data_IF_814252862979
#
_entry.id   IF_814252862979
#
_cell.length_a   1.000
_cell.length_b   1.000
_cell.length_c   1.000
_cell.angle_alpha   90.00
_cell.angle_beta   90.00
_cell.angle_gamma   90.00
#
_symmetry.space_group_name_H-M   'P 1'
#
loop_
_entity.id
_entity.type
_entity.pdbx_description
1 polymer ?
#
# COMPACT_ATOMS: atom_id res chain seq x y z
N UNK A 1 10.12 -70.07 -10.71
CA UNK A 1 10.17 -69.19 -11.13
C UNK A 1 10.18 -67.92 -9.65
N UNK A 2 11.37 -68.14 -9.44
CA UNK A 2 12.99 -67.88 -9.24
C UNK A 2 12.97 -66.40 -10.29
N UNK A 3 13.34 -65.34 -9.76
CA UNK A 3 14.26 -65.01 -8.48
C UNK A 3 14.29 -63.74 -8.52
N UNK A 4 14.04 -62.91 -7.04
CA UNK A 4 15.34 -62.00 -7.14
C UNK A 4 16.34 -61.75 -7.51
N UNK A 5 17.13 -60.79 -7.39
CA UNK A 5 18.04 -60.11 -6.60
C UNK A 5 18.25 -58.31 -6.11
N UNK A 6 18.21 -58.62 -4.92
CA UNK A 6 18.82 -57.20 -3.90
C UNK A 6 20.45 -57.01 -4.75
N UNK A 7 20.69 -55.31 -4.96
CA UNK A 7 21.52 -54.67 -4.94
C UNK A 7 21.61 -53.30 -4.48
N UNK A 8 22.34 -53.46 -2.90
CA UNK A 8 22.44 -52.53 -2.28
C UNK A 8 23.79 -51.65 -3.51
N UNK A 9 23.73 -50.04 -3.14
CA UNK A 9 25.07 -49.69 -3.17
C UNK A 9 24.58 -48.21 -2.46
N UNK A 10 25.48 -48.05 -1.43
CA UNK A 10 25.76 -47.30 -0.23
C UNK A 10 27.34 -46.15 -1.39
N UNK A 11 27.41 -45.12 -0.83
CA UNK A 11 28.39 -43.95 -1.78
C UNK A 11 27.61 -42.93 -2.13
N UNK A 12 27.29 -41.65 -2.29
CA UNK A 12 28.84 -40.43 -1.78
C UNK A 12 27.92 -39.61 -0.96
N UNK A 13 28.21 -39.43 0.24
CA UNK A 13 28.22 -38.25 0.38
C UNK A 13 29.07 -37.19 -0.30
N UNK A 14 29.06 -36.37 -1.24
CA UNK A 14 30.06 -34.98 -1.65
C UNK A 14 29.18 -33.87 -0.60
N UNK A 15 30.07 -33.64 0.25
CA UNK A 15 29.51 -32.18 0.70
C UNK A 15 29.98 -31.09 -0.69
N UNK A 16 29.07 -30.58 -1.02
CA UNK A 16 29.60 -29.65 -1.34
C UNK A 16 29.56 -28.25 -1.09
N UNK A 17 30.15 -28.24 -0.49
CA UNK A 17 31.30 -26.89 0.20
C UNK A 17 30.25 -25.94 -0.58
N UNK A 18 29.36 -24.63 -0.14
CA UNK A 18 29.21 -23.43 -1.26
C UNK A 18 30.35 -22.54 -1.47
N UNK A 19 31.11 -22.83 -2.60
CA UNK A 19 32.02 -21.81 -2.63
C UNK A 19 31.19 -20.17 -2.82
N UNK A 20 31.47 -19.61 -1.43
CA UNK A 20 31.72 -18.19 -1.52
C UNK A 20 31.83 -17.37 -2.94
N UNK A 21 30.89 -17.57 -3.91
CA UNK A 21 31.44 -16.50 -5.10
C UNK A 21 31.22 -15.40 -4.24
N UNK A 22 32.46 -14.86 -4.14
CA UNK A 22 32.20 -13.28 -3.28
C UNK A 22 31.97 -12.39 -4.52
N UNK A 23 30.89 -11.34 -4.75
CA UNK A 23 30.62 -10.77 -5.38
C UNK A 23 31.26 -9.32 -4.79
N UNK A 24 32.34 -8.96 -5.39
CA UNK A 24 33.14 -7.76 -5.40
C UNK A 24 31.90 -6.48 -5.46
N UNK A 25 31.87 -6.10 -3.59
CA UNK A 25 30.82 -5.20 -3.07
C UNK A 25 32.14 -3.82 -3.50
N UNK A 26 32.01 -3.00 -3.96
CA UNK A 26 32.87 -1.92 -3.55
C UNK A 26 32.60 -1.30 -2.61
N UNK A 27 33.59 -1.36 -1.94
CA UNK A 27 33.62 -0.06 -0.37
C UNK A 27 33.04 -0.78 0.39
N UNK A 28 32.31 -2.06 1.13
CA UNK A 28 31.84 -2.33 2.09
C UNK A 28 31.99 -1.79 3.40
N UNK A 29 31.52 -0.30 4.21
CA UNK A 29 31.93 0.24 5.67
C UNK A 29 30.67 -0.62 6.49
N UNK A 30 31.49 -1.15 7.59
CA UNK A 30 30.67 -1.43 8.96
C UNK A 30 30.52 -0.21 9.56
N UNK A 31 28.86 0.35 9.42
CA UNK A 31 29.11 1.71 10.18
C UNK A 31 28.70 0.90 12.08
N UNK A 32 28.82 2.25 12.85
CA UNK A 32 29.41 1.80 14.17
C UNK A 32 28.06 2.01 15.25
N UNK A 33 28.53 2.15 16.21
CA UNK A 33 27.67 1.30 17.49
C UNK A 33 26.43 2.01 17.31
N UNK A 34 25.17 2.21 16.73
CA UNK A 34 23.88 2.40 16.69
C UNK A 34 22.88 1.21 15.99
N UNK A 35 23.70 0.70 15.17
CA UNK A 35 23.10 -0.48 14.75
C UNK A 35 22.82 -1.93 15.53
N UNK A 36 22.78 -1.70 16.52
CA UNK A 36 22.65 -3.15 17.68
C UNK A 36 21.37 -3.94 17.17
N UNK A 37 20.30 -3.32 16.95
CA UNK A 37 19.53 -4.19 16.45
C UNK A 37 19.00 -4.70 14.94
N UNK A 38 20.08 -4.64 14.96
CA UNK A 38 19.99 -5.42 13.29
C UNK A 38 21.16 -6.71 13.38
N UNK A 39 21.15 -7.44 12.58
CA UNK A 39 21.79 -8.76 12.40
C UNK A 39 23.23 -8.80 12.67
N UNK A 40 24.23 -10.13 12.99
CA UNK A 40 25.55 -9.93 13.34
C UNK A 40 26.94 -10.03 13.39
N UNK A 41 26.78 -9.10 11.49
CA UNK A 41 27.15 -8.92 10.43
C UNK A 41 27.58 -7.15 10.37
N UNK A 42 26.65 -6.82 11.19
CA UNK A 42 26.62 -4.92 10.74
C UNK A 42 25.73 -4.91 8.81
N UNK A 43 25.06 -3.61 8.82
CA UNK A 43 24.52 -3.60 8.12
C UNK A 43 25.47 -3.32 6.41
N UNK A 44 25.20 -3.93 5.34
CA UNK A 44 25.65 -4.20 4.50
C UNK A 44 25.34 -2.55 3.73
N UNK A 45 26.11 -1.70 3.70
CA UNK A 45 26.39 0.14 3.23
C UNK A 45 26.72 0.07 1.68
N UNK A 46 26.13 1.03 0.75
CA UNK A 46 26.75 1.50 -0.54
C UNK A 46 26.61 3.14 -0.68
N UNK A 47 27.69 3.66 -0.51
CA UNK A 47 27.66 5.00 -0.99
C UNK A 47 27.86 5.64 -2.61
N UNK A 48 26.66 6.98 -2.65
CA UNK A 48 27.00 7.13 -4.43
C UNK A 48 28.52 7.49 -4.17
N UNK A 49 29.45 7.15 -5.28
CA UNK A 49 30.34 8.12 -5.91
C UNK A 49 30.51 9.36 -6.41
N UNK A 50 29.35 10.05 -6.30
CA UNK A 50 29.50 11.30 -6.88
C UNK A 50 29.34 12.34 -5.98
N UNK A 51 30.26 13.08 -5.44
CA UNK A 51 30.12 14.38 -4.59
C UNK A 51 28.93 15.39 -5.28
N UNK A 52 27.63 15.03 -5.13
CA UNK A 52 26.35 15.94 -5.27
C UNK A 52 26.10 16.71 -3.79
N UNK A 53 26.49 17.90 -3.90
CA UNK A 53 26.99 18.94 -2.53
C UNK A 53 25.62 19.34 -2.30
N UNK A 54 24.74 18.31 -1.29
CA UNK A 54 23.56 18.69 -0.59
C UNK A 54 23.33 17.89 0.88
N UNK A 55 23.51 18.55 2.08
CA UNK A 55 23.66 18.23 3.25
C UNK A 55 22.72 16.93 3.87
N UNK A 56 22.02 16.40 2.84
CA UNK A 56 21.40 15.12 2.85
C UNK A 56 22.04 14.16 2.42
N UNK A 57 22.52 14.58 1.50
CA UNK A 57 22.77 13.02 0.20
C UNK A 57 24.10 12.70 0.75
N UNK A 58 24.77 12.86 1.93
CA UNK A 58 25.75 12.23 2.59
C UNK A 58 25.83 11.01 2.75
N UNK A 59 24.51 10.79 3.18
CA UNK A 59 24.67 9.19 4.21
C UNK A 59 24.33 7.96 2.96
N UNK A 60 25.41 6.86 3.29
CA UNK A 60 25.08 5.77 3.02
C UNK A 60 23.82 4.84 2.79
N UNK A 61 22.97 4.14 1.58
CA UNK A 61 22.06 3.34 1.98
C UNK A 61 22.67 2.05 2.26
N UNK A 62 21.69 1.71 3.27
CA UNK A 62 22.34 0.20 3.87
C UNK A 62 21.13 -0.41 4.45
N UNK A 63 21.17 -1.81 4.31
CA UNK A 63 20.54 -3.07 4.24
C UNK A 63 20.54 -3.04 5.97
N UNK A 64 19.32 -3.25 6.71
CA UNK A 64 19.11 -3.46 8.10
C UNK A 64 18.18 -4.18 7.75
N UNK A 65 18.47 -5.47 8.41
CA UNK A 65 17.62 -6.81 8.97
C UNK A 65 17.25 -7.00 10.46
N UNK A 66 16.21 -7.33 10.37
CA UNK A 66 16.21 -8.35 11.94
C UNK A 66 14.71 -9.34 11.84
N UNK A 67 15.71 -10.71 12.05
CA UNK A 67 14.93 -11.85 12.23
C UNK A 67 14.08 -12.07 13.37
N UNK A 68 13.72 -11.47 13.94
CA UNK A 68 13.23 -11.35 15.27
C UNK A 68 11.65 -10.70 15.40
N UNK A 69 12.03 -9.45 14.26
CA UNK A 69 10.72 -8.67 14.68
C UNK A 69 9.18 -9.32 14.16
N UNK A 70 8.10 -9.30 14.31
CA UNK A 70 6.97 -9.23 14.64
C UNK A 70 6.82 -11.17 15.22
N UNK A 71 7.35 -11.90 15.86
CA UNK A 71 7.34 -13.19 16.08
C UNK A 71 7.73 -13.95 15.36
N UNK A 72 9.19 -13.63 15.07
CA UNK A 72 10.38 -13.84 14.28
C UNK A 72 10.09 -14.09 13.14
N UNK A 73 8.58 -13.05 12.43
CA UNK A 73 8.55 -12.89 10.64
C UNK A 73 9.55 -12.10 10.27
N UNK A 74 9.82 -11.12 10.98
CA UNK A 74 11.64 -10.99 10.13
C UNK A 74 10.86 -9.43 9.32
N UNK A 75 11.54 -8.34 9.25
CA UNK A 75 11.84 -7.38 8.27
C UNK A 75 13.47 -6.62 7.90
N UNK A 76 13.17 -6.47 6.44
CA UNK A 76 14.20 -5.65 6.03
C UNK A 76 14.02 -4.35 5.34
N UNK A 77 15.17 -3.14 5.92
CA UNK A 77 14.95 -2.45 5.59
C UNK A 77 15.78 -2.17 4.29
N UNK A 78 15.70 -1.24 3.55
CA UNK A 78 16.99 -0.68 2.48
C UNK A 78 16.76 0.58 2.59
N UNK A 79 17.41 1.70 3.05
CA UNK A 79 17.38 2.82 4.16
C UNK A 79 18.82 3.77 4.29
N UNK A 80 19.17 4.75 4.76
CA UNK A 80 20.21 5.26 5.63
C UNK A 80 19.62 5.28 7.27
N UNK A 81 21.18 4.91 7.30
CA UNK A 81 21.17 5.20 8.81
C UNK A 81 20.30 5.28 9.90
N UNK A 82 20.28 6.67 9.67
CA UNK A 82 18.99 7.68 10.20
C UNK A 82 17.58 7.23 10.05
N UNK A 83 17.34 7.03 9.03
CA UNK A 83 15.83 6.90 8.64
C UNK A 83 15.47 5.68 9.66
N UNK A 84 16.77 4.73 9.12
CA UNK A 84 16.56 3.16 10.20
C UNK A 84 16.43 3.08 11.46
N UNK A 85 17.40 4.25 12.20
CA UNK A 85 17.28 4.50 13.78
C UNK A 85 15.76 5.30 14.02
N UNK A 86 15.12 6.13 12.92
CA UNK A 86 13.82 6.48 13.21
C UNK A 86 12.63 5.61 12.79
N UNK A 87 12.85 4.55 12.13
CA UNK A 87 11.64 3.25 12.12
C UNK A 87 11.75 2.48 13.24
N UNK A 88 13.42 2.55 13.65
CA UNK A 88 13.42 1.52 14.96
C UNK A 88 13.14 2.38 16.42
N UNK A 89 12.58 3.32 16.24
CA UNK A 89 11.78 3.89 17.50
C UNK A 89 9.97 3.85 17.52
N UNK A 90 10.02 3.25 16.46
CA UNK A 90 8.14 3.19 16.00
C UNK A 90 7.78 2.05 16.87
N UNK A 91 6.82 1.93 17.75
CA UNK A 91 5.84 0.97 18.79
C UNK A 91 5.99 -0.53 17.61
N UNK A 92 5.84 -0.76 16.88
CA UNK A 92 6.55 -1.90 15.99
C UNK A 92 7.65 -2.28 16.31
N UNK A 93 8.72 -1.60 16.88
CA UNK A 93 10.35 -2.35 17.47
C UNK A 93 9.91 -2.08 18.90
N UNK A 94 9.56 -0.81 19.39
CA UNK A 94 9.72 -0.73 20.94
C UNK A 94 8.66 -1.58 21.36
N UNK A 95 7.59 -1.45 21.15
CA UNK A 95 6.80 -2.49 21.64
C UNK A 95 6.45 -3.73 21.36
N UNK A 96 6.80 -5.14 21.05
CA UNK A 96 6.72 -6.43 20.33
C UNK A 96 5.53 -6.68 20.45
N UNK A 97 4.69 -6.75 21.68
CA UNK A 97 3.26 -6.88 21.15
C UNK A 97 2.13 -6.27 20.60
N UNK A 98 2.38 -4.97 19.73
CA UNK A 98 1.44 -4.30 18.98
C UNK A 98 1.81 -5.02 17.79
N UNK A 99 2.52 -5.86 17.61
CA UNK A 99 2.56 -6.27 16.27
C UNK A 99 2.39 -7.96 16.49
N UNK A 100 1.92 -8.29 17.23
CA UNK A 100 2.00 -9.93 17.59
C UNK A 100 0.46 -10.60 16.75
N UNK A 101 -0.54 -10.15 16.65
CA UNK A 101 -1.56 -10.87 16.24
C UNK A 101 -1.56 -10.18 15.02
N UNK A 102 -1.07 -9.41 14.09
CA UNK A 102 -1.36 -8.73 12.64
C UNK A 102 -1.04 -9.81 11.88
N UNK A 103 -0.29 -10.49 11.97
CA UNK A 103 0.33 -11.19 10.57
C UNK A 103 -0.65 -12.49 10.26
N UNK A 104 -1.41 -12.84 9.43
CA UNK A 104 -2.36 -13.82 8.98
C UNK A 104 -1.28 -14.72 8.26
N UNK A 105 -0.13 -14.59 7.87
CA UNK A 105 0.87 -15.21 6.86
C UNK A 105 1.85 -16.37 7.60
N UNK A 106 1.65 -16.46 8.52
CA UNK A 106 2.30 -17.60 9.52
C UNK A 106 1.92 -18.07 10.44
N UNK A 107 0.22 -18.04 10.44
CA UNK A 107 -0.45 -18.99 11.70
C UNK A 107 -0.75 -20.12 11.19
N UNK A 108 -0.09 -20.56 10.48
CA UNK A 108 0.13 -22.37 9.81
C UNK A 108 -1.74 -22.87 9.70
N UNK A 109 -2.68 -21.40 10.14
CA UNK A 109 -4.41 -21.92 10.27
C UNK A 109 -4.72 -20.92 8.93
N UNK A 110 -5.28 -22.14 7.93
CA UNK A 110 -5.62 -21.40 6.69
C UNK A 110 -6.53 -19.98 7.25
N UNK A 111 -6.77 -19.10 5.93
CA UNK A 111 -7.51 -17.99 6.94
C UNK A 111 -9.45 -18.45 6.54
N UNK A 112 -10.44 -17.94 7.43
CA UNK A 112 -11.45 -18.19 7.09
C UNK A 112 -12.03 -17.27 6.34
N UNK A 113 -11.93 -16.26 6.09
CA UNK A 113 -12.62 -15.26 5.03
C UNK A 113 -11.98 -15.62 3.48
N UNK A 114 -11.08 -15.99 3.29
CA UNK A 114 -10.79 -16.26 1.80
C UNK A 114 -9.68 -17.53 1.25
N UNK A 115 -9.83 -17.86 0.44
CA UNK A 115 -8.84 -19.07 -0.22
C UNK A 115 -8.27 -18.44 -0.82
N UNK A 116 -6.37 -19.02 -1.41
CA UNK A 116 -5.67 -18.50 -2.66
C UNK A 116 -5.87 -19.54 -3.36
N UNK A 117 -6.33 -18.78 -4.80
CA UNK A 117 -6.67 -19.87 -6.28
C UNK A 117 -6.17 -19.50 -7.39
N UNK A 118 -5.57 -20.23 -8.42
CA UNK A 118 -5.25 -19.79 -9.54
C UNK A 118 -6.45 -19.39 -10.36
N UNK A 119 -6.50 -17.94 -10.78
CA UNK A 119 -7.51 -17.06 -11.50
C UNK A 119 -7.12 -16.99 -13.20
N UNK A 120 -8.14 -17.55 -14.10
CA UNK A 120 -7.83 -17.64 -15.67
C UNK A 120 -7.35 -16.51 -15.66
N UNK A 121 -5.97 -16.15 -16.33
CA UNK A 121 -5.74 -15.09 -16.73
C UNK A 121 -5.27 -13.71 -15.98
N UNK A 122 -4.88 -14.01 -15.40
CA UNK A 122 -5.13 -13.17 -13.92
C UNK A 122 -3.36 -14.17 -13.17
N UNK A 123 -3.71 -14.85 -12.82
CA UNK A 123 -2.47 -15.85 -12.06
C UNK A 123 -3.42 -16.01 -11.15
N UNK A 124 -2.31 -16.01 -9.79
CA UNK A 124 -3.00 -16.54 -8.39
C UNK A 124 -3.72 -15.09 -8.01
N UNK A 125 -4.98 -15.74 -7.27
CA UNK A 125 -5.67 -14.41 -6.25
C UNK A 125 -6.30 -15.12 -5.28
N UNK A 126 -7.10 -13.71 -4.81
CA UNK A 126 -8.29 -14.21 -3.71
C UNK A 126 -9.29 -14.60 -3.85
N UNK A 127 -10.37 -15.44 -3.24
CA UNK A 127 -11.41 -15.38 -3.00
C UNK A 127 -12.12 -15.47 -2.35
N UNK A 128 -13.29 -15.22 -2.04
CA UNK A 128 -14.18 -14.87 -0.90
C UNK A 128 -14.63 -16.07 -0.36
N UNK A 129 -14.30 -16.75 0.90
CA UNK A 129 -15.15 -18.29 1.27
C UNK A 129 -16.56 -17.94 2.51
N UNK A 130 -16.43 -16.94 2.71
CA UNK A 130 -17.79 -16.48 3.67
C UNK A 130 -18.07 -15.25 3.04
N UNK A 131 -19.55 -14.71 3.33
CA UNK A 131 -19.91 -13.26 3.51
C UNK A 131 -18.87 -12.20 4.13
N UNK A 132 -18.50 -11.25 3.72
CA UNK A 132 -17.77 -10.14 4.40
C UNK A 132 -18.48 -8.86 4.47
N UNK A 133 -18.66 -8.39 5.58
CA UNK A 133 -19.30 -7.11 6.09
C UNK A 133 -18.39 -5.77 5.04
N UNK A 134 -19.09 -4.77 4.77
CA UNK A 134 -18.25 -3.24 4.77
C UNK A 134 -17.42 -3.07 5.87
N UNK A 135 -16.11 -2.90 5.81
CA UNK A 135 -15.33 -2.52 6.78
C UNK A 135 -14.87 -3.25 7.59
N UNK A 136 -15.43 -4.82 7.35
CA UNK A 136 -14.71 -6.11 7.84
C UNK A 136 -12.70 -5.85 7.86
N UNK A 137 -12.37 -5.91 8.60
CA UNK A 137 -10.96 -6.31 8.03
C UNK A 137 -10.79 -8.10 7.77
N UNK A 138 -10.11 -8.02 6.40
CA UNK A 138 -10.07 -8.89 5.38
C UNK A 138 -8.20 -9.74 6.13
N UNK A 139 -7.22 -9.17 6.14
CA UNK A 139 -6.39 -9.23 6.72
C UNK A 139 -5.04 -7.96 6.70
N UNK A 140 -4.27 -8.93 7.15
CA UNK A 140 -3.05 -7.79 7.56
C UNK A 140 -1.83 -8.56 8.05
N UNK A 141 -0.74 -7.51 7.47
CA UNK A 141 0.61 -7.87 7.51
C UNK A 141 1.77 -6.36 7.92
N UNK A 142 2.46 -7.12 8.40
CA UNK A 142 3.63 -6.25 8.86
C UNK A 142 4.69 -6.12 7.43
N UNK A 143 5.17 -4.79 6.66
CA UNK A 143 6.21 -4.93 6.05
C UNK A 143 7.38 -5.90 5.84
N UNK A 144 7.82 -6.26 4.69
CA UNK A 144 8.03 -7.46 4.59
C UNK A 144 10.03 -7.00 4.23
N UNK A 145 10.06 -5.98 3.18
CA UNK A 145 11.12 -5.28 2.80
C UNK A 145 10.50 -3.76 2.84
N UNK A 146 10.75 -2.81 3.29
CA UNK A 146 10.69 -1.23 3.00
C UNK A 146 12.21 -1.05 1.91
N UNK A 147 11.74 -0.18 1.20
CA UNK A 147 13.13 0.23 0.27
C UNK A 147 13.04 2.08 -0.27
N UNK A 148 13.72 2.49 0.83
CA UNK A 148 13.86 4.16 0.45
C UNK A 148 13.91 4.68 -0.86
N UNK A 149 13.14 5.37 -1.70
CA UNK A 149 13.26 5.67 -3.35
C UNK A 149 14.65 6.22 -3.12
N UNK A 150 14.99 6.76 -2.44
CA UNK A 150 16.59 7.26 -2.74
C UNK A 150 17.75 6.24 -2.93
N UNK A 151 17.44 4.86 -2.97
CA UNK A 151 17.87 3.57 -3.34
C UNK A 151 17.59 3.33 -5.16
N UNK A 152 16.68 3.98 -5.46
CA UNK A 152 16.13 4.03 -6.80
C UNK A 152 16.87 5.33 -7.19
N UNK A 153 17.07 6.45 -6.86
CA UNK A 153 17.22 8.08 -6.98
C UNK A 153 18.69 7.76 -7.08
N UNK A 154 19.44 7.79 -6.30
CA UNK A 154 21.01 7.57 -5.83
C UNK A 154 21.55 6.68 -6.25
N UNK A 155 21.29 5.42 -6.62
CA UNK A 155 22.38 4.25 -7.09
C UNK A 155 21.62 3.54 -8.43
N UNK A 156 22.97 3.17 -8.96
CA UNK A 156 22.73 2.49 -9.51
C UNK A 156 21.46 1.14 -9.98
N UNK A 157 21.58 0.56 -11.28
CA UNK A 157 20.29 -0.46 -10.90
C UNK A 157 21.18 -2.06 -10.57
N UNK A 158 22.69 -2.39 -10.84
CA UNK A 158 23.51 -3.29 -10.24
C UNK A 158 23.20 -3.05 -8.77
N UNK A 159 23.50 -2.02 -8.28
CA UNK A 159 23.53 -1.53 -7.00
C UNK A 159 22.61 -1.76 -6.47
N UNK A 160 21.56 -1.24 -6.14
CA UNK A 160 19.73 -1.02 -5.81
C UNK A 160 19.66 -3.17 -5.40
N UNK A 161 19.55 -3.63 -6.98
CA UNK A 161 19.10 -4.70 -6.79
C UNK A 161 19.69 -5.80 -6.08
N UNK A 162 21.23 -5.49 -5.83
CA UNK A 162 22.09 -5.94 -5.09
C UNK A 162 21.69 -6.25 -3.52
N UNK A 163 21.32 -5.01 -3.41
CA UNK A 163 20.90 -4.76 -2.07
C UNK A 163 19.22 -5.48 -2.08
N UNK A 164 18.75 -5.17 -2.89
CA UNK A 164 17.09 -6.00 -2.59
C UNK A 164 17.41 -7.45 -2.41
N UNK A 165 18.65 -8.11 -3.13
CA UNK A 165 18.64 -9.60 -3.10
C UNK A 165 19.15 -9.74 -1.93
N UNK A 166 20.23 -8.77 -1.19
CA UNK A 166 20.57 -9.37 0.04
C UNK A 166 19.74 -9.02 1.25
N UNK A 167 18.95 -8.07 1.20
CA UNK A 167 17.90 -7.90 1.94
C UNK A 167 16.56 -9.44 2.41
N UNK A 168 16.18 -9.48 1.09
CA UNK A 168 15.59 -11.06 0.56
C UNK A 168 16.36 -12.39 1.14
N UNK A 169 17.54 -12.38 1.22
CA UNK A 169 18.33 -13.31 1.65
C UNK A 169 18.53 -13.96 2.62
N UNK A 170 18.47 -12.21 3.50
CA UNK A 170 18.76 -12.59 5.08
C UNK A 170 17.01 -12.46 5.60
N UNK A 171 15.74 -12.71 5.48
CA UNK A 171 14.33 -12.76 5.37
C UNK A 171 14.71 -14.14 6.48
N UNK A 172 14.01 -14.57 7.69
CA UNK A 172 13.44 -15.90 8.09
C UNK A 172 13.27 -16.61 6.98
N UNK A 173 13.72 -18.30 6.71
CA UNK A 173 13.06 -19.17 5.68
C UNK A 173 11.75 -19.49 5.40
N UNK A 174 11.06 -18.85 6.03
CA UNK A 174 9.51 -19.26 5.72
C UNK A 174 9.25 -18.03 4.87
N UNK A 175 9.85 -16.97 5.71
CA UNK A 175 9.08 -15.61 4.76
C UNK A 175 10.06 -15.29 3.77
N UNK A 176 11.15 -15.51 3.35
CA UNK A 176 11.96 -15.77 2.41
C UNK A 176 11.05 -16.50 1.07
N UNK A 177 11.00 -17.25 1.40
CA UNK A 177 9.96 -17.82 0.38
C UNK A 177 8.99 -17.69 0.36
N UNK A 178 7.75 -17.05 0.88
CA UNK A 178 6.43 -16.14 0.56
C UNK A 178 6.75 -15.22 -0.46
N UNK A 179 7.98 -14.05 0.05
CA UNK A 179 8.69 -13.27 -0.71
C UNK A 179 9.15 -14.07 -2.46
N UNK A 180 9.38 -14.95 -2.51
CA UNK A 180 10.36 -15.81 -4.37
C UNK A 180 8.98 -16.36 -4.62
N UNK A 181 7.90 -16.22 -3.93
CA UNK A 181 6.49 -17.24 -4.33
C UNK A 181 5.71 -16.13 -5.08
N UNK A 182 6.26 -14.76 -5.02
CA UNK A 182 5.36 -14.29 -5.23
C UNK A 182 5.85 -13.51 -7.05
N UNK A 183 4.75 -13.01 -8.29
CA UNK A 183 4.55 -13.20 -9.60
C UNK A 183 5.92 -12.05 -9.64
N UNK A 184 7.03 -12.32 -10.61
CA UNK A 184 8.06 -11.79 -10.57
C UNK A 184 7.09 -10.47 -12.23
N UNK A 185 5.88 -11.18 -12.66
CA UNK A 185 5.66 -11.07 -14.32
C UNK A 185 6.08 -10.67 -15.16
N UNK A 186 6.99 -11.93 -15.51
CA UNK A 186 7.97 -12.09 -16.87
C UNK A 186 7.52 -13.29 -17.36
N UNK A 187 7.49 -12.95 -18.78
CA UNK A 187 7.30 -14.44 -19.30
C UNK A 187 8.68 -16.21 -18.82
N UNK A 188 9.48 -15.66 -18.72
CA UNK A 188 10.25 -16.69 -18.35
C UNK A 188 11.49 -15.89 -17.05
N UNK A 189 11.69 -16.69 -16.37
CA UNK A 189 12.32 -16.18 -15.33
C UNK A 189 14.07 -17.14 -15.21
N UNK A 190 14.10 -18.22 -15.82
CA UNK A 190 14.98 -18.77 -15.87
C UNK A 190 16.42 -18.43 -16.47
N UNK A 191 16.08 -17.08 -16.89
CA UNK A 191 17.39 -16.92 -17.61
C UNK A 191 17.96 -15.01 -16.59
N UNK A 192 16.58 -15.38 -15.77
CA UNK A 192 17.25 -13.80 -14.77
C UNK A 192 18.37 -14.45 -13.98
N UNK A 193 19.23 -13.86 -13.05
CA UNK A 193 20.37 -13.63 -12.16
C UNK A 193 19.23 -13.67 -10.90
N UNK A 194 19.43 -14.35 -9.94
CA UNK A 194 19.04 -14.10 -8.46
C UNK A 194 18.75 -12.61 -8.04
N UNK A 195 19.49 -11.54 -8.15
CA UNK A 195 19.04 -10.23 -7.54
C UNK A 195 18.13 -9.73 -8.99
N UNK A 196 18.18 -9.92 -10.50
CA UNK A 196 17.29 -9.71 -11.12
C UNK A 196 15.83 -10.49 -10.95
N UNK A 197 15.65 -11.39 -10.64
CA UNK A 197 14.20 -11.95 -10.35
C UNK A 197 13.82 -11.47 -9.08
N UNK A 198 14.93 -10.76 -7.93
CA UNK A 198 14.46 -10.34 -6.41
C UNK A 198 13.91 -8.91 -6.98
N UNK A 199 14.47 -7.91 -7.83
CA UNK A 199 14.12 -7.07 -8.74
C UNK A 199 12.55 -7.05 -9.32
N UNK A 200 12.51 -7.79 -9.99
CA UNK A 200 11.17 -8.19 -11.09
C UNK A 200 9.93 -8.41 -9.97
N UNK A 201 10.68 -9.46 -8.83
CA UNK A 201 9.46 -9.30 -8.09
C UNK A 201 8.87 -7.92 -7.07
N UNK A 202 9.72 -7.40 -7.06
CA UNK A 202 9.86 -6.05 -5.91
C UNK A 202 9.25 -5.30 -6.83
N UNK A 203 9.56 -4.63 -7.74
CA UNK A 203 8.87 -3.45 -8.86
C UNK A 203 7.57 -4.63 -9.67
N UNK A 204 7.12 -5.57 -9.30
CA UNK A 204 5.99 -6.00 -9.70
C UNK A 204 4.51 -5.68 -8.09
N UNK A 205 5.14 -6.36 -7.31
CA UNK A 205 4.26 -6.27 -5.86
C UNK A 205 4.41 -5.29 -4.78
N UNK A 206 4.89 -4.17 -4.92
CA UNK A 206 5.60 -3.41 -3.95
C UNK A 206 4.40 -1.69 -4.38
N UNK A 207 4.24 -1.81 -2.65
CA UNK A 207 3.09 -0.72 -2.47
C UNK A 207 4.04 0.76 -1.98
N UNK A 208 3.40 2.15 -2.55
CA UNK A 208 3.98 2.93 -2.20
C UNK A 208 3.51 3.59 -0.78
N UNK A 209 4.36 3.95 -0.22
CA UNK A 209 3.80 4.24 1.12
C UNK A 209 4.46 5.69 1.47
N UNK A 210 4.11 6.36 1.63
CA UNK A 210 4.42 7.66 2.04
C UNK A 210 4.79 7.97 3.48
N UNK A 211 6.17 9.40 3.51
CA UNK A 211 6.79 9.05 4.59
C UNK A 211 5.32 9.62 5.62
N UNK A 212 5.86 9.21 7.23
CA UNK A 212 5.10 9.70 8.75
C UNK A 212 5.24 11.28 8.41
N UNK A 213 3.83 12.25 9.30
CA UNK A 213 4.27 13.13 9.24
C UNK A 213 5.68 13.90 10.67
N UNK A 214 6.33 12.79 11.41
CA UNK A 214 7.16 12.99 12.02
C UNK A 214 8.86 12.66 11.33
N UNK A 215 8.39 11.99 10.60
CA UNK A 215 10.35 11.33 9.82
C UNK A 215 10.69 12.64 8.90
N UNK A 216 11.79 13.07 9.39
CA UNK A 216 12.98 13.48 8.69
C UNK A 216 12.56 14.17 7.12
N UNK A 217 12.67 12.76 7.09
CA UNK A 217 13.00 12.69 5.49
C UNK A 217 11.54 12.83 4.62
N UNK A 218 10.47 13.95 4.72
CA UNK A 218 9.44 13.92 3.98
C UNK A 218 9.78 13.97 2.67
N UNK A 219 10.98 13.63 2.33
CA UNK A 219 10.80 13.89 0.44
C UNK A 219 10.84 12.43 -0.17
N UNK A 220 11.14 11.47 0.35
CA UNK A 220 10.97 10.40 0.16
C UNK A 220 10.44 8.92 0.37
N UNK A 221 9.51 8.82 -0.52
CA UNK A 221 8.76 7.97 0.18
C UNK A 221 9.24 6.31 0.98
N UNK A 222 8.97 5.44 0.89
CA UNK A 222 8.98 3.97 0.72
C UNK A 222 8.51 3.37 -0.50
N UNK A 223 9.40 2.39 -0.76
CA UNK A 223 8.51 1.41 -1.82
C UNK A 223 8.89 0.05 -0.94
N UNK A 224 7.32 -0.54 -0.69
CA UNK A 224 7.23 -1.47 0.41
C UNK A 224 6.55 -3.19 0.01
N UNK A 225 6.81 -4.26 0.34
CA UNK A 225 6.42 -5.44 -0.36
C UNK A 225 5.73 -6.16 0.80
N UNK A 226 4.26 -6.64 0.60
CA UNK A 226 3.42 -7.30 1.40
C UNK A 226 3.17 -8.73 0.76
N UNK A 227 3.85 -9.69 0.91
CA UNK A 227 3.71 -11.00 0.17
C UNK A 227 2.31 -10.76 -0.17
N UNK A 228 1.39 -11.63 0.73
CA UNK A 228 -0.11 -12.03 0.90
C UNK A 228 -1.13 -11.05 0.41
N UNK A 229 -0.85 -9.85 0.69
CA UNK A 229 -1.65 -8.35 0.04
C UNK A 229 -1.46 -8.39 -1.34
N UNK A 230 -0.46 -8.54 -1.64
CA UNK A 230 0.12 -9.05 -2.89
C UNK A 230 -0.73 -9.38 -3.99
N UNK A 231 -0.96 -10.69 -3.15
CA UNK A 231 -1.95 -11.73 -4.20
C UNK A 231 -2.97 -11.12 -4.55
N UNK A 232 -3.83 -10.25 -4.19
CA UNK A 232 -4.95 -9.30 -4.48
C UNK A 232 -4.99 -8.99 -5.52
N UNK A 233 -5.84 -9.20 -6.76
CA UNK A 233 -5.79 -9.17 -8.15
C UNK A 233 -6.04 -7.58 -8.37
N UNK A 234 -6.23 -6.72 -9.65
CA UNK A 234 -6.89 -5.72 -10.17
C UNK A 234 -8.09 -5.61 -10.13
N UNK A 235 -8.82 -4.94 -9.38
CA UNK A 235 -9.97 -4.46 -10.60
C UNK A 235 -9.91 -2.63 -10.69
N UNK A 236 -10.74 -2.45 -11.48
CA UNK A 236 -10.82 -0.58 -11.34
C UNK A 236 -12.20 -0.23 -10.63
N UNK A 237 -12.70 -1.07 -10.03
CA UNK A 237 -13.74 -0.60 -8.84
C UNK A 237 -13.66 -2.05 -7.80
N UNK A 238 -12.79 -2.07 -7.16
CA UNK A 238 -11.96 -2.79 -6.08
C UNK A 238 -13.37 -3.31 -4.95
N UNK A 239 -13.21 -4.15 -4.24
CA UNK A 239 -14.14 -4.57 -3.20
C UNK A 239 -13.55 -4.14 -1.80
N UNK A 240 -12.22 -4.39 -2.10
CA UNK A 240 -11.62 -3.43 -0.87
C UNK A 240 -10.40 -2.75 -0.73
N UNK A 241 -10.10 -2.29 -0.12
CA UNK A 241 -9.02 -1.04 0.03
C UNK A 241 -7.78 -1.41 1.12
N UNK A 242 -7.04 -1.03 0.72
CA UNK A 242 -5.41 -0.87 1.58
C UNK A 242 -5.33 0.39 2.78
N UNK A 243 -4.75 0.27 3.68
CA UNK A 243 -4.59 1.21 4.66
C UNK A 243 -3.17 0.78 5.52
N UNK A 244 -2.02 1.91 5.12
CA UNK A 244 -0.78 1.45 6.00
C UNK A 244 -1.05 2.18 7.70
N UNK A 245 -0.08 1.50 8.36
CA UNK A 245 -0.33 2.03 9.77
C UNK A 245 1.29 2.15 9.84
N UNK A 246 1.55 3.62 10.22
CA UNK A 246 3.03 4.31 10.55
C UNK A 246 3.69 3.39 11.80
N UNK A 247 3.25 3.48 13.00
CA UNK A 247 3.54 3.11 14.38
C UNK A 247 3.92 1.16 14.37
N UNK A 248 2.88 0.70 13.42
CA UNK A 248 3.13 -1.43 13.33
C UNK A 248 3.97 -1.91 12.47
N UNK A 249 3.98 -0.59 11.84
CA UNK A 249 4.81 -0.92 9.63
C UNK A 249 3.81 -1.80 9.12
N UNK A 250 2.94 -1.94 9.16
CA UNK A 250 1.93 -2.64 8.30
C UNK A 250 0.84 -2.11 8.10
N UNK A 251 0.15 -2.97 6.99
CA UNK A 251 -0.86 -3.06 5.93
C UNK A 251 -2.05 -3.47 6.12
N UNK A 252 -2.99 -3.13 5.98
CA UNK A 252 -4.19 -3.61 6.64
C UNK A 252 -5.27 -3.42 5.08
N UNK A 253 -5.54 -4.51 5.21
CA UNK A 253 -6.67 -4.59 3.88
C UNK A 253 -8.56 -4.71 4.70
N UNK A 254 -9.64 -4.00 4.17
CA UNK A 254 -11.00 -3.73 4.98
C UNK A 254 -11.89 -3.90 3.00
N UNK A 255 -12.72 -4.58 3.74
CA UNK A 255 -13.70 -4.24 2.80
C UNK A 255 -14.49 -3.58 2.60
N UNK A 256 -14.07 -2.72 0.97
CA UNK A 256 -14.73 -1.29 0.67
C UNK A 256 -16.45 -1.35 0.59
N UNK A 257 -16.92 -2.61 0.43
CA UNK A 257 -18.43 -3.00 0.11
C UNK A 257 -18.92 -4.14 0.91
N UNK A 258 -19.49 -4.81 0.95
CA UNK A 258 -20.31 -5.98 1.20
C UNK A 258 -19.54 -7.00 -0.20
N UNK A 259 -19.06 -8.04 0.52
CA UNK A 259 -18.41 -9.19 -0.61
C UNK A 259 -19.31 -10.54 -0.12
N UNK A 260 -19.93 -11.29 -0.85
CA UNK A 260 -20.14 -12.38 -1.09
C UNK A 260 -19.40 -13.91 -0.99
N UNK A 261 -19.29 -14.93 -0.64
CA UNK A 261 -18.75 -15.87 -1.14
C UNK A 261 -18.59 -16.25 -2.44
N UNK A 262 -17.19 -16.44 -3.09
CA UNK A 262 -16.80 -16.87 -4.65
C UNK A 262 -16.84 -15.52 -4.98
N UNK A 263 -16.79 -14.28 -4.61
CA UNK A 263 -16.05 -13.05 -5.33
C UNK A 263 -14.44 -13.14 -5.44
N UNK A 264 -14.41 -12.45 -5.94
CA UNK A 264 -12.50 -12.35 -5.69
C UNK A 264 -12.37 -11.03 -5.00
N UNK A 265 -11.21 -11.15 -4.36
CA UNK A 265 -10.86 -10.22 -3.16
C UNK A 265 -9.84 -9.47 -4.23
N UNK A 266 -10.27 -7.94 -4.63
CA UNK A 266 -9.39 -7.10 -5.64
C UNK A 266 -8.85 -5.57 -4.70
N UNK A 267 -8.23 -5.29 -5.72
CA UNK A 267 -7.51 -4.07 -5.04
C UNK A 267 -7.45 -3.27 -6.53
N UNK A 268 -7.34 -1.96 -6.10
CA UNK A 268 -6.96 -0.78 -7.52
C UNK A 268 -4.93 -0.72 -7.50
N UNK A 269 -4.87 -0.96 -8.57
CA UNK A 269 -3.36 -0.87 -8.55
C UNK A 269 -3.18 1.01 -9.15
N UNK A 270 -4.27 1.46 -9.73
CA UNK A 270 -4.10 2.84 -9.93
C UNK A 270 -5.60 3.75 -9.41
N UNK A 271 -4.56 4.96 -9.64
CA UNK A 271 -6.19 5.76 -9.34
C UNK A 271 -7.19 5.53 -10.09
N UNK A 272 -8.58 5.15 -9.83
CA UNK A 272 -9.37 4.76 -9.71
C UNK A 272 -10.55 5.86 -10.81
N UNK A 273 -9.93 7.45 -10.90
CA UNK A 273 -10.40 8.24 -11.26
C UNK A 273 -9.43 8.45 -12.84
N UNK A 274 -9.30 7.73 -13.12
CA UNK A 274 -8.54 7.52 -14.66
C UNK A 274 -9.50 7.32 -15.67
N UNK A 275 -9.63 7.84 -16.83
CA UNK A 275 -10.14 7.33 -17.85
C UNK A 275 -9.70 5.56 -18.41
N UNK A 276 -10.93 5.16 -18.92
CA UNK A 276 -10.31 3.87 -19.50
C UNK A 276 -9.17 3.51 -20.17
N UNK A 277 -8.94 4.56 -21.52
CA UNK A 277 -7.77 4.52 -22.22
C UNK A 277 -6.44 4.84 -20.93
N UNK A 278 -6.67 5.76 -20.52
CA UNK A 278 -5.62 5.88 -19.16
C UNK A 278 -5.26 4.74 -17.95
N UNK A 279 -6.12 4.24 -17.48
CA UNK A 279 -5.99 3.26 -16.99
C UNK A 279 -5.29 1.34 -18.08
N UNK A 280 -6.24 1.49 -19.19
CA UNK A 280 -5.96 0.19 -20.25
C UNK A 280 -4.11 0.53 -19.98
N UNK A 281 -3.67 1.79 -20.41
CA UNK A 281 -2.36 2.15 -21.03
C UNK A 281 -1.52 2.00 -19.80
N UNK A 282 -2.14 2.40 -18.66
CA UNK A 282 -0.98 2.21 -16.87
C UNK A 282 -0.77 0.89 -17.02
N UNK A 283 -1.87 0.08 -17.39
CA UNK A 283 -1.74 -1.52 -16.33
C UNK A 283 -1.10 -2.19 -17.30
N UNK A 284 -1.07 -1.97 -19.07
CA UNK A 284 0.03 -2.32 -19.45
C UNK A 284 1.44 -2.00 -19.52
N UNK A 285 1.50 -0.93 -19.75
CA UNK A 285 3.04 -0.25 -19.08
C UNK A 285 3.67 -1.02 -17.65
N UNK A 286 2.84 -1.08 -16.34
CA UNK A 286 3.33 -0.92 -15.16
C UNK A 286 3.46 -2.42 -15.02
N UNK A 287 2.05 -3.41 -15.69
CA UNK A 287 2.18 -4.93 -15.65
C UNK A 287 1.80 -5.69 -16.28
N UNK A 288 1.92 -5.11 -17.24
CA UNK A 288 1.84 -5.95 -18.84
C UNK A 288 0.64 -6.30 -19.44
N UNK A 289 -0.49 -6.36 -18.79
CA UNK A 289 -1.92 -6.89 -18.87
C UNK A 289 -3.23 -5.91 -18.84
N UNK A 290 -3.82 -6.51 -19.69
CA UNK A 290 -5.20 -5.72 -20.53
C UNK A 290 -6.41 -5.82 -18.96
N UNK A 291 -6.86 -4.90 -18.70
CA UNK A 291 -7.77 -5.25 -17.35
C UNK A 291 -9.57 -5.91 -17.84
N UNK A 292 -9.69 -6.95 -17.22
CA UNK A 292 -10.93 -7.79 -18.14
C UNK A 292 -11.52 -7.53 -17.11
N UNK A 293 -11.64 -6.26 -15.72
CA UNK A 293 -13.31 -5.74 -14.96
C UNK A 293 -14.17 -5.73 -16.04
N UNK A 294 -15.81 -5.71 -15.37
CA UNK A 294 -16.60 -5.14 -15.80
C UNK A 294 -16.69 -3.57 -16.26
N UNK A 295 -15.57 -2.66 -15.91
CA UNK A 295 -16.02 -1.53 -16.42
C UNK A 295 -15.07 -0.86 -17.76
N UNK A 296 -14.08 -2.19 -17.82
CA UNK A 296 -12.92 -1.79 -18.91
C UNK A 296 -13.57 -2.94 -20.00
N UNK A 297 -14.88 -3.82 -19.64
CA UNK A 297 -15.32 -4.70 -20.94
C UNK A 297 -16.54 -4.44 -21.61
N UNK A 298 -17.00 -3.18 -20.80
CA UNK A 298 -18.17 -2.66 -21.44
C UNK A 298 -18.32 -2.12 -22.68
N UNK A 299 -19.27 -1.87 -23.39
CA UNK A 299 -19.47 -1.31 -24.64
C UNK A 299 -18.81 0.15 -24.31
N UNK A 300 -18.40 1.05 -25.60
CA UNK A 300 -17.77 2.17 -25.69
C UNK A 300 -18.59 3.16 -25.17
N UNK A 301 -20.22 3.19 -25.80
CA UNK A 301 -20.63 4.11 -25.50
C UNK A 301 -20.72 4.18 -23.53
N UNK A 302 -21.03 3.33 -22.64
CA UNK A 302 -21.23 3.46 -21.65
C UNK A 302 -19.78 3.59 -21.01
N UNK A 303 -18.92 3.09 -21.50
CA UNK A 303 -17.13 3.43 -21.30
C UNK A 303 -17.03 5.28 -21.11
N UNK A 304 -17.72 5.53 -22.10
CA UNK A 304 -17.66 7.19 -22.18
C UNK A 304 -18.60 7.89 -21.06
N UNK A 305 -19.36 7.08 -21.22
CA UNK A 305 -20.19 8.03 -19.75
C UNK A 305 -19.85 7.76 -18.52
N UNK A 306 -19.09 6.61 -18.39
CA UNK A 306 -18.39 6.39 -17.41
C UNK A 306 -17.34 7.51 -17.09
N UNK A 307 -16.35 7.48 -18.18
CA UNK A 307 -14.89 8.70 -18.62
C UNK A 307 -16.06 10.24 -18.38
N UNK A 308 -17.26 10.28 -18.74
CA UNK A 308 -17.49 11.96 -18.24
C UNK A 308 -17.97 12.05 -16.96
N UNK A 309 -18.04 10.71 -16.21
CA UNK A 309 -18.70 11.18 -14.66
C UNK A 309 -17.45 11.01 -14.23
N UNK A 310 -16.66 10.45 -14.71
CA UNK A 310 -15.38 10.68 -13.57
C UNK A 310 -14.43 12.25 -13.98
N UNK A 311 -14.54 12.85 -14.85
CA UNK A 311 -14.08 13.95 -15.66
C UNK A 311 -15.06 15.02 -14.54
N UNK A 312 -16.03 14.63 -14.34
CA UNK A 312 -17.35 15.62 -13.58
C UNK A 312 -16.91 15.44 -12.01
N UNK A 313 -16.46 14.14 -11.55
CA UNK A 313 -16.10 14.14 -10.13
C UNK A 313 -14.86 14.98 -9.88
N UNK A 314 -14.14 14.72 -10.89
CA UNK A 314 -12.30 15.89 -10.63
C UNK A 314 -13.04 17.25 -10.69
N UNK A 315 -13.90 17.31 -10.89
CA UNK A 315 -13.86 19.34 -11.34
C UNK A 315 -14.81 19.36 -10.11
N UNK A 316 -15.68 19.00 -9.88
CA UNK A 316 -16.30 18.78 -8.35
C UNK A 316 -15.54 18.87 -7.26
N UNK A 317 -14.95 17.87 -7.36
CA UNK A 317 -13.74 17.92 -6.06
C UNK A 317 -12.83 19.02 -6.20
N UNK A 318 -12.57 19.62 -7.24
CA UNK A 318 -11.80 20.98 -7.37
C UNK A 318 -12.26 22.18 -6.59
N UNK A 319 -13.82 22.48 -6.77
CA UNK A 319 -14.52 23.43 -6.47
C UNK A 319 -14.75 23.50 -5.15
N UNK A 320 -15.04 22.05 -5.01
CA UNK A 320 -15.68 22.11 -3.38
C UNK A 320 -14.60 22.01 -2.14
N UNK A 321 -13.61 21.16 -3.07
CA UNK A 321 -12.25 22.06 -2.43
C UNK A 321 -11.98 23.68 -1.96
N UNK A 322 -12.22 24.42 -2.66
CA UNK A 322 -11.82 25.65 -2.96
C UNK A 322 -12.48 26.84 -2.02
N UNK A 323 -11.83 26.52 -0.50
CA UNK A 323 -11.85 27.58 0.50
C UNK A 323 -11.52 28.47 0.13
N UNK A 324 -10.82 29.51 -0.69
CA UNK A 324 -10.13 30.65 -0.62
C UNK A 324 -11.04 31.45 -0.77
N UNK A 325 -10.37 33.04 -0.01
CA UNK A 325 -11.20 33.77 0.09
C UNK A 325 -11.43 34.77 -0.81
N UNK A 326 -12.77 35.04 -1.70
CA UNK A 326 -13.30 36.01 -2.23
C UNK A 326 -14.27 35.40 -3.09
N UNK A 327 -15.53 36.33 -3.44
CA UNK A 327 -16.72 36.11 -4.70
C UNK A 327 -16.30 35.12 -5.93
N UNK A 328 -15.66 33.83 -5.32
CA UNK A 328 -15.66 32.97 -6.74
C UNK A 328 -16.17 31.59 -6.09
N UNK A 329 -15.77 30.87 -5.20
CA UNK A 329 -16.32 29.72 -5.12
C UNK A 329 -17.58 29.21 -5.36
N UNK A 330 -18.51 28.89 -5.93
CA UNK A 330 -19.67 28.25 -6.73
C UNK A 330 -19.94 26.78 -5.94
N UNK A 331 -19.73 26.56 -5.02
CA UNK A 331 -19.52 25.11 -4.53
C UNK A 331 -21.02 25.28 -3.51
N UNK A 332 -21.59 24.19 -3.78
CA UNK A 332 -22.65 24.58 -3.44
C UNK A 332 -23.51 23.25 -2.97
N UNK A 333 -23.93 23.33 -2.21
CA UNK A 333 -24.75 21.61 -1.45
C UNK A 333 -25.59 20.85 -2.40
N UNK A 334 -25.66 21.34 -3.13
CA UNK A 334 -26.16 20.53 -4.94
C UNK A 334 -25.38 20.45 -5.66
N UNK A 335 -24.04 21.01 -5.56
CA UNK A 335 -23.21 20.26 -6.19
C UNK A 335 -22.30 19.48 -5.43
N UNK A 336 -22.12 19.07 -3.67
CA UNK A 336 -21.75 18.29 -3.02
C UNK A 336 -22.95 16.63 -3.42
N UNK A 337 -24.00 17.25 -3.14
CA UNK A 337 -25.06 15.91 -3.73
C UNK A 337 -24.69 15.10 -4.95
N UNK A 338 -24.43 15.94 -5.75
CA UNK A 338 -24.17 15.24 -7.24
C UNK A 338 -22.99 14.80 -7.24
N UNK A 339 -22.03 15.04 -6.63
CA UNK A 339 -20.53 14.53 -6.07
C UNK A 339 -21.03 13.01 -5.48
N UNK A 340 -21.72 12.98 -4.25
CA UNK A 340 -22.11 11.74 -4.04
C UNK A 340 -22.61 10.71 -4.60
N UNK A 341 -23.66 11.00 -5.34
CA UNK A 341 -24.54 10.20 -6.39
C UNK A 341 -23.34 9.86 -7.54
N UNK A 342 -22.60 10.42 -7.78
CA UNK A 342 -21.50 10.15 -8.65
C UNK A 342 -20.69 9.47 -8.54
N UNK A 343 -20.03 9.05 -7.34
CA UNK A 343 -19.34 8.06 -6.29
C UNK A 343 -19.91 6.59 -6.33
N UNK A 344 -21.34 6.78 -6.07
CA UNK A 344 -22.10 5.47 -5.73
C UNK A 344 -22.64 4.89 -7.39
N UNK A 345 -22.66 5.54 -8.83
CA UNK A 345 -23.16 5.77 -10.05
C UNK A 345 -21.23 4.92 -10.53
N UNK A 346 -20.41 5.14 -10.08
CA UNK A 346 -18.95 4.71 -10.41
C UNK A 346 -18.45 3.71 -9.12
N UNK A 347 -19.53 3.35 -8.47
CA UNK A 347 -18.94 2.40 -7.33
C UNK A 347 -17.22 2.30 -6.81
N UNK A 348 -16.85 4.02 -6.47
CA UNK A 348 -15.83 4.32 -5.71
C UNK A 348 -16.24 4.08 -4.32
N UNK A 349 -16.19 2.82 -3.74
CA UNK A 349 -16.87 2.60 -2.02
C UNK A 349 -15.37 2.80 -1.34
N UNK A 350 -14.27 2.36 -1.76
CA UNK A 350 -12.83 2.63 -1.11
C UNK A 350 -12.29 4.33 -1.05
N UNK A 351 -13.25 5.08 -1.51
CA UNK A 351 -12.72 6.67 -1.03
C UNK A 351 -14.19 6.80 -1.00
N UNK A 352 -15.49 6.80 -0.57
CA UNK A 352 -16.85 7.07 -0.17
C UNK A 352 -17.12 8.15 0.59
N UNK A 353 -16.19 8.10 1.65
CA UNK A 353 -15.50 9.50 2.57
C UNK A 353 -15.51 10.42 2.51
N UNK A 354 -14.46 10.35 1.09
CA UNK A 354 -13.78 11.62 0.31
C UNK A 354 -15.58 12.64 0.28
N UNK A 355 -16.72 11.71 -0.22
CA UNK A 355 -17.63 12.42 -0.70
C UNK A 355 -18.07 13.21 0.24
N UNK A 356 -18.72 12.01 0.93
CA UNK A 356 -19.30 12.44 2.54
C UNK A 356 -18.60 13.62 3.24
N UNK A 357 -17.43 13.21 3.10
CA UNK A 357 -16.60 14.84 3.74
C UNK A 357 -16.97 15.99 3.08
N UNK A 358 -16.72 16.11 1.92
CA UNK A 358 -16.67 17.57 1.22
C UNK A 358 -18.76 17.20 1.43
N UNK A 359 -18.86 16.68 1.07
CA UNK A 359 -20.63 17.13 1.68
C UNK A 359 -20.98 17.32 2.93
N UNK A 360 -20.21 17.19 4.17
CA UNK A 360 -20.51 17.51 5.34
C UNK A 360 -19.91 18.72 5.49
N UNK A 361 -18.99 18.90 4.89
CA UNK A 361 -18.39 20.48 4.87
C UNK A 361 -19.21 21.83 4.57
N UNK A 362 -19.65 21.25 3.19
CA UNK A 362 -20.08 22.20 2.36
C UNK A 362 -21.49 22.46 2.77
N UNK A 363 -22.79 21.30 3.48
CA UNK A 363 -24.02 21.91 4.16
C UNK A 363 -23.56 22.34 5.33
N UNK A 364 -22.55 22.23 6.07
CA UNK A 364 -22.56 22.80 7.14
C UNK A 364 -21.73 24.69 7.01
N UNK A 365 -20.97 24.68 5.99
CA UNK A 365 -21.31 26.29 5.02
C UNK A 365 -22.06 26.50 4.78
N UNK A 366 -22.80 26.29 4.17
CA UNK A 366 -24.20 26.51 3.56
C UNK A 366 -25.11 27.05 4.76
N UNK A 367 -24.85 26.51 6.33
CA UNK A 367 -25.58 26.84 7.72
C UNK A 367 -26.97 25.94 7.95
N UNK A 368 -26.69 24.57 7.36
CA UNK A 368 -27.63 23.41 7.25
C UNK A 368 -26.88 22.54 8.51
N UNK A 369 -26.77 22.68 9.34
CA UNK A 369 -26.25 21.69 9.78
C UNK A 369 -26.41 20.12 10.65
N UNK A 370 -27.90 20.03 10.63
CA UNK A 370 -28.21 18.55 10.41
C UNK A 370 -28.07 17.63 9.35
N UNK A 371 -27.85 17.99 8.29
CA UNK A 371 -27.52 17.66 6.79
C UNK A 371 -26.55 17.42 6.78
N UNK A 372 -25.44 18.36 7.35
CA UNK A 372 -23.62 18.72 7.80
C UNK A 372 -23.52 17.20 8.32
N UNK A 373 -24.29 17.21 9.90
CA UNK A 373 -23.73 16.13 10.69
C UNK A 373 -24.06 14.59 10.33
N UNK A 374 -25.25 14.66 9.29
CA UNK A 374 -25.43 13.37 8.60
C UNK A 374 -24.48 12.84 8.09
N UNK A 375 -24.26 13.47 7.17
CA UNK A 375 -22.86 13.48 5.95
C UNK A 375 -21.44 13.02 7.16
N UNK A 376 -21.14 14.14 8.00
CA UNK A 376 -20.43 13.99 8.80
C UNK A 376 -19.83 12.30 9.27
N UNK A 377 -21.27 11.78 10.24
CA UNK A 377 -21.60 10.19 10.61
C UNK A 377 -20.99 9.35 9.64
N UNK A 378 -21.98 9.66 8.40
CA UNK A 378 -21.23 8.90 7.27
C UNK A 378 -19.79 8.88 6.84
N UNK A 379 -19.34 10.33 6.55
CA UNK A 379 -17.47 9.87 6.75
C UNK A 379 -16.77 9.49 7.36
N UNK A 380 -17.05 9.45 9.21
CA UNK A 380 -16.62 8.94 9.89
C UNK A 380 -16.65 7.87 9.42
N UNK A 381 -17.91 6.86 9.40
CA UNK A 381 -18.10 5.55 9.21
C UNK A 381 -17.82 4.53 8.28
N UNK A 382 -17.70 5.77 7.03
CA UNK A 382 -16.82 5.25 5.88
C UNK A 382 -15.32 5.04 5.98
N UNK A 383 -14.95 5.92 6.60
CA UNK A 383 -13.49 7.04 6.68
C UNK A 383 -12.80 5.99 8.01
N UNK A 384 -13.23 5.44 9.03
CA UNK A 384 -12.88 4.79 10.03
C UNK A 384 -11.42 3.07 9.71
N UNK A 385 -12.42 2.32 8.78
CA UNK A 385 -11.77 1.37 7.85
C UNK A 385 -10.70 1.83 6.93
N UNK A 386 -10.87 2.83 6.29
CA UNK A 386 -10.14 3.29 4.80
C UNK A 386 -8.84 3.59 5.27
N UNK A 387 -8.78 4.93 6.38
CA UNK A 387 -7.77 5.93 6.77
C UNK A 387 -7.71 5.59 8.36
N UNK A 388 -8.32 4.92 9.02
CA UNK A 388 -8.24 4.72 10.62
C UNK A 388 -9.07 5.66 11.00
N UNK A 389 -9.26 5.31 12.81
CA UNK A 389 -9.54 5.95 13.73
C UNK A 389 -8.71 7.40 13.81
N UNK A 390 -8.06 7.37 13.89
CA UNK A 390 -6.56 8.44 14.19
C UNK A 390 -6.50 9.46 13.57
N UNK A 391 -6.79 9.33 12.27
CA UNK A 391 -6.89 9.96 10.47
C UNK A 391 -7.77 11.35 10.95
N UNK A 392 -6.85 12.51 10.05
CA UNK A 392 -6.98 13.70 10.45
C UNK A 392 -8.42 14.20 9.68
N UNK A 393 -8.78 13.73 9.07
CA UNK A 393 -10.18 14.01 8.56
C UNK A 393 -11.49 13.02 9.24
N UNK A 394 -11.03 11.69 9.39
CA UNK A 394 -12.20 11.11 10.68
C UNK A 394 -11.90 11.94 11.84
N UNK A 395 -11.35 12.40 12.48
CA UNK A 395 -11.34 13.57 13.72
C UNK A 395 -12.15 15.25 13.56
N UNK A 396 -11.51 15.49 12.51
CA UNK A 396 -12.79 16.47 11.66
C UNK A 396 -13.87 16.40 11.52
N UNK A 397 -14.21 15.13 10.91
CA UNK A 397 -16.08 14.95 10.66
C UNK A 397 -16.27 14.52 12.28
N UNK A 398 -15.41 14.13 13.17
CA UNK A 398 -15.99 13.85 14.48
C UNK A 398 -16.76 15.44 15.37
N UNK A 399 -15.70 16.04 15.17
CA UNK A 399 -15.68 17.50 15.70
C UNK A 399 -16.89 18.20 14.77
N UNK A 400 -17.25 17.89 13.42
CA UNK A 400 -18.11 18.57 12.69
C UNK A 400 -19.42 18.25 13.39
N UNK A 401 -19.53 16.22 13.45
CA UNK A 401 -20.57 15.65 14.28
C UNK A 401 -21.48 16.33 15.56
N UNK A 402 -20.33 16.26 16.32
CA UNK A 402 -20.70 16.82 17.96
C UNK A 402 -21.27 18.20 17.94
N UNK A 403 -20.30 19.12 17.42
CA UNK A 403 -20.81 20.63 17.56
C UNK A 403 -20.39 21.23 16.00
N UNK A 404 -21.78 21.35 14.83
CA UNK A 404 -21.21 21.90 13.56
C UNK A 404 -21.26 23.41 14.00
N UNK A 405 -21.79 24.30 15.45
CA UNK A 405 -21.74 25.43 15.16
C UNK A 405 -20.26 26.16 15.59
N UNK A 406 -19.57 25.15 16.44
CA UNK A 406 -17.89 25.44 16.47
C UNK A 406 -17.10 25.58 15.62
N UNK A 407 -17.52 24.38 14.52
CA UNK A 407 -16.73 23.72 13.68
C UNK A 407 -16.34 24.83 12.81
N UNK A 408 -14.92 24.67 12.09
CA UNK A 408 -14.86 26.28 11.29
C UNK A 408 -15.26 26.30 9.99
N UNK A 409 -16.23 25.45 9.48
CA UNK A 409 -16.65 25.56 8.21
C UNK A 409 -17.94 26.27 8.35
N UNK A 410 -18.66 26.42 9.81
CA UNK A 410 -19.99 26.70 9.93
C UNK A 410 -20.40 27.88 9.52
N UNK A 411 -21.34 28.33 8.32
CA UNK A 411 -21.98 29.41 7.93
C UNK A 411 -20.73 30.09 6.84
N UNK A 412 -18.96 28.99 6.75
CA UNK A 412 -18.34 29.66 6.00
C UNK A 412 -18.48 30.66 4.43
N UNK A 413 -19.28 29.21 3.83
CA UNK A 413 -19.69 30.06 2.66
C UNK A 413 -20.83 31.47 2.88
N UNK A 414 -21.44 31.01 3.89
CA UNK A 414 -22.63 32.12 3.49
C UNK A 414 -22.09 33.72 3.77
N UNK A 415 -20.86 33.67 4.97
CA UNK A 415 -19.75 34.89 5.31
C UNK A 415 -19.01 35.64 4.30
N UNK A 416 -18.63 34.27 3.54
CA UNK A 416 -17.54 34.76 2.10
C UNK A 416 -18.60 35.37 1.43
N UNK A 417 -20.14 35.12 1.08
CA UNK A 417 -20.91 35.84 -0.20
C UNK A 417 -21.82 37.22 0.23
N UNK A 418 -21.43 37.38 2.14
CA UNK A 418 -22.09 38.52 2.66
C UNK A 418 -23.37 38.29 2.51
N UNK A 419 -23.81 36.85 3.00
CA UNK A 419 -25.37 36.25 3.17
C UNK A 419 -25.55 35.92 4.66
N UNK A 420 -24.63 36.36 5.38
CA UNK A 420 -24.99 36.06 6.88
C UNK A 420 -25.84 37.27 6.88
N UNK A 421 -27.63 36.39 7.54
CA UNK A 421 -28.55 37.46 8.25
C UNK A 421 -28.29 38.19 9.59
N UNK A 422 -28.10 39.31 10.08
CA UNK A 422 -27.84 40.32 10.86
C UNK A 422 -29.53 39.96 11.31
#
# INVERSE_FOLDING_TARGET
MLLTPRTSSALLLLLARPLLASSDLGHTEICGPGASLFSPGGPVCLTDSRDLGGEDSDQPICVFTDTSFAEGRGISLITAPQRANYLATSPAFAEPDTVKSINQDLNQTPPTKYEMREIPGKGMGLIATAHILRGDLIMANTASLMIDYRAFNELSKPQYTALQAHAVDHLPPLHRSLFLNLSAHTPSTSHLTHAELVDAIAATNGFDIDPDDDDADQHNSFFVIFPSIARMNHDCRPNAEYRFDHPTLSQSIHAARDIAPGEELTLSYINPLLSRAQRLAKLQRNWGFACGCPLCTVDDARARESDARIAQIAKLREELRDWGRGERSRACPEMAELLVGLYEMERLWGTMHEAYTLAALEYNAAGDPWTAVKYARMGVEWGIPMLGEGDEDVRELRRLAEDPWEHWSWERRLRERGENAA
#
